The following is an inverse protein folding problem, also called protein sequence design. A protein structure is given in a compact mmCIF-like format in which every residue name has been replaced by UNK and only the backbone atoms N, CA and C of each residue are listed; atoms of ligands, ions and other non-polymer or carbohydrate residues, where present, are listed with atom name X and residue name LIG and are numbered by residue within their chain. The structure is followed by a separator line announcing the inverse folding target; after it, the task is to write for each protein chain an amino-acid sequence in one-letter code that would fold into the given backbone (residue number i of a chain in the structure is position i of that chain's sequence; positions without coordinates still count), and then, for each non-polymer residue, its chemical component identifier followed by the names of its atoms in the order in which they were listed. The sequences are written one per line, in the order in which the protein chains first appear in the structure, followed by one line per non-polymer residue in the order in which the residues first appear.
data_IF_528994296098
#
_entry.id   IF_528994296098
#
_cell.length_a   1.000
_cell.length_b   1.000
_cell.length_c   1.000
_cell.angle_alpha   90.00
_cell.angle_beta   90.00
_cell.angle_gamma   90.00
#
_symmetry.space_group_name_H-M   'P 1'
#
loop_
_entity.id
_entity.type
_entity.pdbx_description
1 polymer ?
#
# COMPACT_ATOMS: atom_id res chain seq x y z
N UNK A 1 -7.26 14.21 -0.64
CA UNK A 1 -7.03 12.87 -0.91
C UNK A 1 -6.35 12.07 -0.25
N UNK A 2 -6.43 10.92 -0.21
CA UNK A 2 -6.08 10.03 1.24
C UNK A 2 -4.74 10.27 1.50
N UNK A 3 -4.27 10.10 2.87
CA UNK A 3 -3.73 10.22 2.94
C UNK A 3 -2.46 8.62 3.12
N UNK A 4 -3.29 7.79 2.80
CA UNK A 4 -2.35 6.45 2.78
C UNK A 4 -2.82 6.37 1.28
N UNK A 5 -1.95 4.94 0.76
CA UNK A 5 -2.08 4.37 -0.36
C UNK A 5 -1.41 3.34 -0.98
N UNK A 6 -1.92 2.43 -1.67
CA UNK A 6 -0.68 1.32 -1.63
C UNK A 6 0.52 1.75 -2.50
N UNK A 7 1.89 1.02 -2.57
CA UNK A 7 2.76 1.88 -2.69
C UNK A 7 3.74 0.86 -2.90
N UNK A 8 4.92 0.91 -3.59
CA UNK A 8 6.14 0.23 -3.99
C UNK A 8 7.79 0.89 -3.53
N UNK A 9 8.84 0.82 -2.97
CA UNK A 9 9.78 1.87 -3.08
C UNK A 9 10.51 1.59 -4.64
N UNK A 10 10.69 3.12 -5.20
CA UNK A 10 11.19 2.75 -6.45
C UNK A 10 12.43 2.23 -6.27
N UNK A 11 12.97 1.61 -7.63
CA UNK A 11 14.63 0.92 -7.40
C UNK A 11 15.13 0.07 -5.98
N UNK A 12 14.12 -0.21 -5.49
CA UNK A 12 14.27 -1.36 -4.34
C UNK A 12 14.11 -2.79 -4.96
N UNK A 13 14.63 -3.45 -5.24
CA UNK A 13 14.29 -5.14 -5.57
C UNK A 13 15.33 -6.17 -5.04
N UNK A 14 14.66 -6.73 -4.28
CA UNK A 14 15.51 -8.29 -3.56
C UNK A 14 16.31 -8.66 -5.14
N UNK A 15 16.72 -9.83 -4.44
CA UNK A 15 17.63 -10.74 -4.89
C UNK A 15 17.20 -11.58 -6.04
N UNK A 16 15.51 -11.73 -5.39
CA UNK A 16 14.78 -12.79 -6.50
C UNK A 16 13.99 -11.90 -7.30
N UNK A 17 14.56 -10.79 -7.19
CA UNK A 17 13.55 -9.53 -8.77
C UNK A 17 12.31 -8.82 -7.80
N UNK A 18 12.09 -8.89 -6.95
CA UNK A 18 10.51 -8.28 -6.39
C UNK A 18 10.57 -7.04 -5.17
N UNK A 19 9.80 -6.80 -5.15
CA UNK A 19 9.72 -5.62 -4.41
C UNK A 19 8.57 -5.92 -3.33
N UNK A 20 8.89 -5.49 -1.98
CA UNK A 20 7.34 -5.34 -1.13
C UNK A 20 6.56 -4.69 -1.42
N UNK A 21 5.16 -4.71 -1.15
CA UNK A 21 4.34 -3.99 -1.03
C UNK A 21 4.11 -3.23 0.20
N UNK A 22 3.77 -2.36 -0.23
CA UNK A 22 3.26 -1.05 1.43
C UNK A 22 1.96 -0.42 1.31
N UNK A 23 1.26 -0.18 2.30
CA UNK A 23 0.46 0.96 2.26
C UNK A 23 1.21 1.78 2.95
N UNK A 24 1.47 2.58 2.54
CA UNK A 24 1.74 3.99 2.45
C UNK A 24 0.91 5.03 3.33
N UNK A 25 1.17 5.44 4.94
CA UNK A 25 0.63 6.55 5.14
C UNK A 25 1.47 7.59 5.46
N UNK A 26 1.09 8.86 4.71
CA UNK A 26 1.79 10.23 5.41
C UNK A 26 1.24 10.80 6.13
N UNK A 27 1.69 10.99 7.42
CA UNK A 27 0.94 11.83 8.68
C UNK A 27 1.44 13.03 7.90
N UNK A 28 2.51 14.05 7.58
CA UNK A 28 2.35 15.05 7.11
C UNK A 28 3.47 15.31 5.62
N UNK A 29 3.80 16.16 5.17
CA UNK A 29 4.89 16.26 4.41
C UNK A 29 6.25 15.85 4.66
N UNK A 30 6.43 15.31 5.34
CA UNK A 30 8.39 14.79 5.63
C UNK A 30 7.90 13.46 6.33
N UNK A 31 7.15 13.01 7.48
CA UNK A 31 6.75 11.82 8.45
C UNK A 31 5.63 11.17 7.50
N UNK A 32 6.13 9.94 7.07
CA UNK A 32 5.76 8.66 6.30
C UNK A 32 5.77 7.73 7.08
N UNK A 33 4.68 6.72 7.27
CA UNK A 33 5.03 5.29 7.50
C UNK A 33 4.52 4.42 6.93
N UNK A 34 5.63 2.85 6.21
CA UNK A 34 5.04 1.88 5.37
C UNK A 34 4.79 0.73 6.34
N UNK A 35 3.59 0.46 6.19
CA UNK A 35 2.65 -0.59 6.72
C UNK A 35 3.38 -1.77 5.63
N UNK A 36 3.85 -2.91 5.92
CA UNK A 36 4.10 -3.94 5.60
C UNK A 36 2.84 -4.75 4.83
N UNK A 37 1.95 -5.24 3.63
CA UNK A 37 1.30 -6.08 3.48
C UNK A 37 1.74 -7.24 3.72
N UNK A 38 2.78 -7.87 3.99
CA UNK A 38 3.27 -9.16 3.78
C UNK A 38 3.83 -9.36 2.18
N UNK A 39 3.49 -9.34 1.23
CA UNK A 39 3.27 -9.18 0.25
C UNK A 39 4.78 -9.01 -0.44
N UNK A 40 5.46 -9.62 -2.06
CA UNK A 40 6.45 -9.27 -2.83
C UNK A 40 5.99 -9.42 -3.69
N UNK A 41 5.77 -8.24 -5.16
CA UNK A 41 5.43 -8.14 -6.32
C UNK A 41 6.57 -8.21 -7.16
N UNK A 42 6.78 -8.55 -8.54
CA UNK A 42 7.53 -8.40 -9.61
C UNK A 42 7.11 -7.13 -9.64
N UNK A 43 8.26 -6.01 -9.77
CA UNK A 43 8.07 -3.92 -10.31
C UNK A 43 7.08 -4.36 -11.64
N UNK A 44 7.12 -5.20 -12.03
CA UNK A 44 6.43 -5.15 -13.60
C UNK A 44 4.63 -4.98 -13.80
N UNK A 45 4.60 -5.91 -12.07
CA UNK A 45 3.15 -6.19 -11.94
C UNK A 45 2.14 -4.92 -11.31
N UNK A 46 3.28 -3.93 -11.21
CA UNK A 46 2.91 -2.60 -10.54
C UNK A 46 2.32 -1.81 -11.57
N UNK A 47 1.19 -1.33 -11.45
CA UNK A 47 0.88 0.33 -12.38
C UNK A 47 0.72 1.33 -11.13
N UNK A 48 2.07 2.00 -11.27
CA UNK A 48 2.19 3.34 -10.94
C UNK A 48 1.57 4.28 -11.01
N UNK A 49 0.84 4.05 -11.99
CA UNK A 49 -0.35 5.59 -12.20
C UNK A 49 -1.72 5.47 -11.78
N UNK A 50 -2.02 3.88 -11.39
CA UNK A 50 -3.29 3.57 -10.58
C UNK A 50 -2.85 3.44 -8.86
N UNK A 51 -1.57 3.30 -8.82
CA UNK A 51 -0.62 2.74 -7.50
C UNK A 51 -1.89 1.72 -7.07
N UNK A 52 -1.36 0.44 -7.89
CA UNK A 52 -2.29 -0.34 -7.58
C UNK A 52 -1.72 -1.78 -8.31
N UNK A 53 -2.39 -2.90 -7.68
CA UNK A 53 -1.39 -4.32 -8.09
C UNK A 53 -2.37 -4.06 -9.77
N UNK A 54 -1.45 -4.73 -10.53
CA UNK A 54 -2.05 -5.03 -11.65
C UNK A 54 -2.58 -6.74 -12.17
N UNK A 55 -3.55 -6.84 -12.55
CA UNK A 55 -4.35 -8.47 -12.64
C UNK A 55 -3.94 -9.15 -13.00
N UNK A 56 -2.69 -8.63 -14.33
CA UNK A 56 -1.68 -9.92 -14.44
C UNK A 56 -1.14 -10.46 -13.02
N UNK A 57 -0.56 -9.82 -11.93
CA UNK A 57 0.29 -10.57 -10.74
C UNK A 57 -0.56 -11.52 -10.48
N UNK A 58 0.25 -13.29 -10.54
CA UNK A 58 -0.28 -14.38 -9.62
C UNK A 58 -0.96 -14.45 -9.18
N UNK A 59 -0.68 -13.36 -7.81
CA UNK A 59 -1.52 -13.25 -6.92
C UNK A 59 -2.46 -12.21 -6.46
N UNK A 60 -3.30 -11.26 -7.40
CA UNK A 60 -3.86 -10.53 -7.54
C UNK A 60 -5.28 -10.65 -6.19
N UNK A 61 -5.81 -11.31 -6.77
CA UNK A 61 -6.99 -11.62 -5.90
C UNK A 61 -6.80 -11.44 -4.39
N UNK A 62 -5.59 -11.84 -3.94
CA UNK A 62 -5.09 -11.91 -2.78
C UNK A 62 -5.00 -10.83 -1.91
N UNK A 63 -3.82 -10.28 -2.70
CA UNK A 63 -3.07 -8.81 -2.54
C UNK A 63 -4.26 -7.59 -2.69
N UNK A 64 -5.73 -8.14 -3.16
CA UNK A 64 -6.42 -7.06 -3.85
C UNK A 64 -7.05 -6.73 -2.24
N UNK A 65 -7.28 -8.48 -2.19
CA UNK A 65 -8.05 -8.18 -0.77
C UNK A 65 -7.67 -7.76 0.40
N UNK A 66 -6.53 -8.13 0.47
CA UNK A 66 -5.46 -7.43 1.64
C UNK A 66 -5.19 -5.94 1.38
N UNK A 67 -4.91 -5.46 0.85
CA UNK A 67 -4.86 -3.65 0.17
C UNK A 67 -6.44 -3.13 0.55
N UNK A 68 -7.73 -4.02 0.16
CA UNK A 68 -8.70 -3.20 0.37
C UNK A 68 -8.69 -3.61 2.31
N UNK A 69 -8.84 -4.37 2.57
CA UNK A 69 -8.64 -4.62 4.02
C UNK A 69 -7.97 -3.30 4.84
N UNK A 70 -6.58 -3.37 4.91
CA UNK A 70 -5.58 -2.33 5.08
C UNK A 70 -5.99 -1.35 4.87
N UNK A 71 -6.39 -0.87 3.92
CA UNK A 71 -6.84 0.62 3.22
C UNK A 71 -8.32 0.92 4.09
N UNK A 72 -8.98 0.20 4.03
CA UNK A 72 -10.08 0.70 4.78
C UNK A 72 -10.18 0.76 5.91
N UNK A 73 -9.41 -0.49 6.62
CA UNK A 73 -9.39 -0.15 8.20
C UNK A 73 -8.60 1.06 8.52
N UNK A 74 -7.61 1.41 7.64
CA UNK A 74 -7.18 3.05 8.15
C UNK A 74 -7.84 3.71 7.95
N UNK A 75 -8.55 4.16 6.74
CA UNK A 75 -9.90 4.88 6.69
C UNK A 75 -10.91 5.24 8.06
N UNK A 76 -10.88 3.92 8.43
CA UNK A 76 -12.23 3.91 9.91
C UNK A 76 -11.10 4.15 10.87
N UNK A 77 -9.91 3.67 10.96
CA UNK A 77 -9.00 4.51 12.29
C UNK A 77 -8.92 5.99 12.27
N UNK A 78 -8.63 6.64 11.06
CA UNK A 78 -8.46 8.22 10.65
C UNK A 78 -9.76 8.74 11.17
N UNK A 79 -11.24 8.37 10.93
CA UNK A 79 -12.36 9.17 10.87
C UNK A 79 -12.45 8.68 11.92
N UNK A 80 -12.37 7.68 12.64
CA UNK A 80 -12.78 7.65 14.53
C UNK A 80 -11.93 9.07 14.83
N UNK A 81 -10.29 8.60 14.79
CA UNK A 81 -9.64 9.93 15.55
C UNK A 81 -10.01 11.18 15.00
N UNK A 82 -10.37 11.43 13.81
CA UNK A 82 -11.13 12.68 13.66
C UNK A 82 -12.27 13.02 14.19
N UNK A 83 -13.58 12.41 14.19
CA UNK A 83 -14.63 12.71 15.22
C UNK A 83 -14.25 12.57 16.40
N UNK A 84 -12.91 11.90 17.27
CA UNK A 84 -12.92 12.41 19.01
C UNK A 84 -11.81 13.14 19.10
N UNK A 85 -11.47 13.91 17.82
CA UNK A 85 -10.17 14.99 18.22
C UNK A 85 -9.21 14.38 18.87
N UNK A 86 -8.33 12.87 18.60
CA UNK A 86 -7.49 12.86 18.48
C UNK A 86 -6.08 12.98 17.29
#
# INVERSE_FOLDING_TARGET
MANYFPYIKPGYVTQEGTTVLYVRYNHDRTRRTFISTGYNIKPEHWDAKKKWVKRACPQFEEIDSVLTKITSKLGDILTYAKENSI
#
